data_IF_283834233592
#
_entry.id   IF_283834233592
#
_cell.length_a   1.000
_cell.length_b   1.000
_cell.length_c   1.000
_cell.angle_alpha   90.00
_cell.angle_beta   90.00
_cell.angle_gamma   90.00
#
_symmetry.space_group_name_H-M   'P 1'
#
loop_
_entity.id
_entity.type
_entity.pdbx_description
1 polymer ?
#
# COMPACT_ATOMS: atom_id res chain seq x y z
N UNK A 1 -2.93 15.78 6.24
CA UNK A 1 -2.57 16.98 6.56
C UNK A 1 -1.75 17.82 6.25
N UNK A 2 -0.35 17.82 6.31
CA UNK A 2 0.66 18.35 6.38
C UNK A 2 0.94 18.95 4.58
N UNK A 3 0.75 18.16 3.36
CA UNK A 3 0.73 18.08 2.47
C UNK A 3 -0.85 19.08 1.84
N UNK A 4 -1.34 19.12 2.13
CA UNK A 4 -2.59 19.69 1.97
C UNK A 4 -2.45 20.86 2.03
N UNK A 5 -1.98 21.45 3.44
CA UNK A 5 -2.22 22.82 3.94
C UNK A 5 -0.92 23.22 3.42
N UNK A 6 0.33 22.57 2.71
CA UNK A 6 1.34 23.09 1.82
C UNK A 6 1.23 23.63 0.72
N UNK A 7 0.31 22.55 0.02
CA UNK A 7 -0.38 22.83 -1.41
C UNK A 7 -0.78 24.47 -1.57
N UNK A 8 -1.97 24.30 -0.24
CA UNK A 8 -2.85 25.43 -0.36
C UNK A 8 -2.36 26.65 0.13
N UNK A 9 -0.80 26.52 0.70
CA UNK A 9 -0.31 27.61 0.94
C UNK A 9 0.78 28.52 -0.37
N UNK A 10 1.20 27.35 -0.73
CA UNK A 10 1.44 27.78 -1.87
C UNK A 10 1.17 28.04 -3.33
N UNK A 11 0.09 27.45 -3.50
CA UNK A 11 -1.08 27.48 -4.41
C UNK A 11 -2.33 28.74 -4.11
N UNK A 12 -2.52 29.09 -3.12
CA UNK A 12 -2.91 30.71 -2.40
C UNK A 12 -2.34 31.13 -2.95
N UNK A 13 -0.70 31.44 -2.69
CA UNK A 13 0.08 32.53 -2.43
C UNK A 13 0.24 33.06 -3.84
N UNK A 14 0.45 31.65 -5.15
CA UNK A 14 0.63 32.16 -6.76
C UNK A 14 -0.71 32.50 -6.66
N UNK A 15 -1.64 32.27 -6.29
CA UNK A 15 -3.27 33.07 -7.11
C UNK A 15 -3.03 34.72 -6.54
N UNK A 16 -3.00 35.14 -5.49
CA UNK A 16 -2.63 36.27 -4.83
C UNK A 16 -1.78 37.14 -5.46
N UNK A 17 -0.42 36.32 -5.74
CA UNK A 17 0.53 37.03 -6.86
C UNK A 17 0.02 37.63 -7.77
N UNK A 18 -0.65 36.57 -8.77
CA UNK A 18 -1.24 36.32 -9.75
C UNK A 18 -2.27 37.57 -10.06
N UNK A 19 -3.25 38.08 -8.79
CA UNK A 19 -4.39 38.31 -9.25
C UNK A 19 -3.88 39.71 -8.62
N UNK A 20 -2.76 39.98 -7.44
CA UNK A 20 -2.17 41.46 -7.53
C UNK A 20 -1.59 42.47 -8.67
N UNK A 21 -0.91 41.16 -9.70
CA UNK A 21 -0.49 41.60 -10.68
C UNK A 21 -0.98 42.12 -11.73
N UNK A 22 -2.36 41.51 -11.56
CA UNK A 22 -3.51 42.07 -13.06
C UNK A 22 -4.31 42.19 -12.58
N UNK A 23 -4.55 43.92 -12.83
CA UNK A 23 -5.78 44.52 -12.35
C UNK A 23 -6.76 44.56 -12.84
N UNK A 24 -6.69 43.81 -14.10
CA UNK A 24 -7.75 43.10 -15.34
C UNK A 24 -8.44 42.42 -14.73
N UNK A 25 -8.01 41.09 -13.84
CA UNK A 25 -8.43 39.53 -13.45
C UNK A 25 -9.63 40.60 -11.89
N UNK A 26 -10.79 40.11 -12.64
CA UNK A 26 -11.71 39.79 -11.54
C UNK A 26 -11.72 39.06 -10.41
N UNK A 27 -12.00 39.61 -8.92
CA UNK A 27 -11.49 38.60 -7.76
C UNK A 27 -12.49 37.06 -7.88
N UNK A 28 -13.73 37.12 -8.92
CA UNK A 28 -13.99 35.96 -8.62
C UNK A 28 -13.41 34.94 -9.33
N UNK A 29 -11.99 35.09 -10.23
CA UNK A 29 -11.32 34.24 -10.66
C UNK A 29 -10.10 33.58 -9.43
N UNK A 30 -10.01 34.42 -8.41
CA UNK A 30 -9.02 34.11 -7.29
C UNK A 30 -9.85 32.35 -6.83
N UNK A 31 -10.93 31.77 -6.56
CA UNK A 31 -11.03 30.95 -6.13
C UNK A 31 -10.82 29.28 -7.24
N UNK A 32 -10.99 30.10 -8.75
CA UNK A 32 -10.35 29.01 -9.50
C UNK A 32 -9.02 28.60 -9.65
N UNK A 33 -8.43 30.25 -9.70
CA UNK A 33 -6.79 30.27 -9.75
C UNK A 33 -5.56 29.69 -8.79
N UNK A 34 -6.68 29.78 -7.37
CA UNK A 34 -6.45 29.00 -6.00
C UNK A 34 -6.63 27.49 -6.48
N UNK A 35 -7.14 26.98 -6.39
CA UNK A 35 -7.86 25.67 -6.85
C UNK A 35 -6.64 25.13 -7.96
N UNK A 36 -6.63 25.68 -9.26
CA UNK A 36 -5.49 25.55 -10.11
C UNK A 36 -4.09 25.41 -9.98
N UNK A 37 -4.05 26.39 -8.82
CA UNK A 37 -2.77 26.38 -8.13
C UNK A 37 -2.39 25.19 -7.40
N UNK A 38 -3.37 25.11 -6.21
CA UNK A 38 -3.20 23.68 -5.32
C UNK A 38 -2.67 22.57 -6.48
N UNK A 39 -3.65 22.30 -7.87
CA UNK A 39 -3.55 21.00 -8.33
C UNK A 39 -2.01 20.81 -9.26
N UNK A 40 -1.59 21.75 -9.57
CA UNK A 40 -0.70 22.68 -10.41
C UNK A 40 0.87 21.96 -9.37
N UNK A 41 0.63 22.53 -8.37
CA UNK A 41 1.93 22.05 -7.37
C UNK A 41 1.66 20.66 -6.84
N UNK A 42 0.85 20.09 -6.60
CA UNK A 42 0.05 18.26 -6.40
C UNK A 42 0.82 17.54 -7.46
N UNK A 43 0.49 18.36 -8.50
CA UNK A 43 0.79 17.23 -9.64
C UNK A 43 2.57 17.21 -10.25
N UNK A 44 3.00 18.63 -9.88
CA UNK A 44 4.49 18.46 -9.62
C UNK A 44 5.29 17.65 -8.61
N UNK A 45 5.18 17.60 -7.70
CA UNK A 45 5.28 17.05 -6.34
C UNK A 45 5.16 15.57 -6.94
N UNK A 46 3.79 15.23 -7.49
CA UNK A 46 3.86 13.47 -7.70
C UNK A 46 4.77 13.28 -9.03
N UNK A 47 4.99 14.30 -10.15
CA UNK A 47 6.16 14.17 -10.38
C UNK A 47 7.25 14.02 -10.39
N UNK A 48 7.84 14.78 -9.66
CA UNK A 48 9.36 15.08 -8.97
C UNK A 48 9.11 13.91 -7.93
N UNK A 49 8.16 13.25 -7.63
CA UNK A 49 8.27 11.70 -6.44
C UNK A 49 8.48 10.72 -7.61
N UNK A 50 7.31 10.30 -8.82
CA UNK A 50 7.96 9.45 -9.92
C UNK A 50 9.46 9.91 -10.86
N UNK A 51 9.61 11.06 -10.92
CA UNK A 51 10.69 10.91 -11.29
C UNK A 51 12.10 10.74 -10.80
N UNK A 52 12.20 10.99 -9.37
CA UNK A 52 12.74 10.27 -8.37
C UNK A 52 13.44 9.15 -8.34
N UNK A 53 12.04 8.51 -8.18
CA UNK A 53 11.62 7.03 -7.90
C UNK A 53 12.33 6.16 -9.57
N UNK A 54 11.90 6.56 -10.43
CA UNK A 54 12.69 5.89 -11.98
C UNK A 54 13.70 6.63 -11.98
N UNK A 55 14.68 7.49 -11.66
CA UNK A 55 16.26 7.62 -11.33
C UNK A 55 16.48 7.14 -10.23
N UNK A 56 16.33 6.19 -9.29
CA UNK A 56 17.11 5.35 -8.61
C UNK A 56 17.42 4.50 -8.84
N UNK A 57 18.98 4.22 -8.63
CA UNK A 57 19.59 2.61 -9.18
C UNK A 57 18.33 1.81 -8.74
N UNK A 58 18.77 0.91 -9.95
CA UNK A 58 18.60 -0.51 -9.28
C UNK A 58 19.06 -1.23 -8.26
N UNK A 59 19.23 -1.71 -7.59
CA UNK A 59 19.44 -2.72 -6.35
C UNK A 59 19.22 -2.24 -5.40
N UNK A 60 19.23 -2.82 -4.09
CA UNK A 60 19.12 -2.88 -2.40
C UNK A 60 19.32 -1.82 -2.00
N UNK A 61 18.55 -0.93 -1.52
CA UNK A 61 18.80 0.62 -1.18
C UNK A 61 19.62 0.04 0.15
N UNK A 62 20.38 1.40 0.41
CA UNK A 62 20.80 1.29 2.21
C UNK A 62 19.47 1.37 3.00
N UNK A 63 19.62 1.40 4.34
CA UNK A 63 18.05 0.94 4.93
C UNK A 63 17.54 2.68 5.22
N UNK A 64 18.58 3.40 5.26
CA UNK A 64 18.06 4.40 5.50
C UNK A 64 17.20 5.45 4.13
N UNK A 65 17.73 5.07 2.62
CA UNK A 65 17.33 5.37 1.79
C UNK A 65 16.14 4.56 1.40
N UNK A 66 15.85 3.30 1.95
CA UNK A 66 14.71 2.74 1.67
C UNK A 66 13.44 3.21 2.51
N UNK A 67 13.65 3.54 3.75
CA UNK A 67 12.84 4.05 4.36
C UNK A 67 12.44 5.46 4.34
N UNK A 68 13.24 5.93 3.30
CA UNK A 68 12.80 7.45 3.49
C UNK A 68 12.08 7.24 2.57
N UNK A 69 12.51 6.43 1.43
CA UNK A 69 11.08 6.37 -0.32
C UNK A 69 9.95 5.52 0.44
N UNK A 70 10.00 4.76 1.37
CA UNK A 70 8.98 4.70 1.86
C UNK A 70 8.03 5.25 2.42
N UNK A 71 8.10 5.92 3.08
CA UNK A 71 7.73 7.15 4.14
C UNK A 71 6.95 8.35 2.90
N UNK A 72 8.05 8.54 1.99
CA UNK A 72 7.69 9.16 0.91
C UNK A 72 6.38 9.15 0.18
N UNK A 73 6.53 7.49 -0.29
CA UNK A 73 5.24 6.83 -1.07
C UNK A 73 4.06 6.65 -0.25
N UNK A 74 4.22 6.80 0.85
CA UNK A 74 2.93 6.50 1.77
C UNK A 74 2.47 7.54 2.26
N UNK A 75 3.25 8.87 2.46
CA UNK A 75 2.50 10.16 2.49
C UNK A 75 1.80 10.59 0.99
N UNK A 76 2.06 10.27 -0.18
CA UNK A 76 2.12 10.61 -1.28
C UNK A 76 0.49 9.88 -1.68
N UNK A 77 0.65 8.36 -1.29
CA UNK A 77 -0.42 7.71 -0.98
C UNK A 77 -1.49 7.81 -0.34
N UNK A 78 -1.32 8.29 1.20
CA UNK A 78 -2.33 9.29 1.54
C UNK A 78 -3.54 9.96 1.25
N UNK A 79 -2.66 10.87 0.75
CA UNK A 79 -2.44 12.72 -0.16
C UNK A 79 -3.63 11.93 -0.93
N UNK A 80 -3.15 11.15 -1.75
CA UNK A 80 -3.96 11.23 -3.23
C UNK A 80 -5.29 10.43 -2.95
N UNK A 81 -5.32 9.26 -2.22
CA UNK A 81 -6.29 8.72 -1.60
C UNK A 81 -7.32 9.24 -0.75
N UNK A 82 -7.10 10.05 0.22
CA UNK A 82 -7.87 11.16 0.24
C UNK A 82 -8.67 12.11 -0.38
N UNK A 83 -7.53 12.55 -1.57
CA UNK A 83 -8.21 13.79 -2.46
C UNK A 83 -9.05 12.91 -2.96
N UNK A 84 -8.89 11.90 -3.79
CA UNK A 84 -10.13 10.82 -4.30
C UNK A 84 -11.57 10.25 -3.79
N UNK A 85 -11.24 10.80 -2.33
CA UNK A 85 -12.93 10.52 -1.49
C UNK A 85 -12.33 9.45 -0.37
N UNK A 86 -11.43 8.43 -0.33
CA UNK A 86 -10.89 7.89 0.49
C UNK A 86 -11.04 7.90 1.83
N UNK A 87 -11.30 7.83 2.71
CA UNK A 87 -11.33 7.49 4.45
C UNK A 87 -11.00 6.47 4.70
N UNK A 88 -9.45 5.88 5.04
CA UNK A 88 -9.24 4.75 5.54
C UNK A 88 -9.14 4.65 6.76
N UNK A 89 -9.60 3.78 7.70
CA UNK A 89 -9.98 3.52 8.95
C UNK A 89 -8.92 2.53 9.39
N UNK A 90 -7.51 2.67 10.35
CA UNK A 90 -7.08 1.16 11.05
C UNK A 90 -7.29 1.02 11.95
N UNK A 91 -8.17 -0.15 12.41
CA UNK A 91 -8.21 -0.45 13.85
C UNK A 91 -7.69 -2.00 14.31
N UNK A 92 -7.22 -2.31 15.39
CA UNK A 92 -6.22 -3.08 15.87
C UNK A 92 -4.55 -2.95 15.77
N UNK A 93 -4.57 -1.84 15.62
CA UNK A 93 -2.93 -1.07 15.06
C UNK A 93 -2.37 -1.72 16.33
N UNK A 94 -2.79 -1.58 17.15
CA UNK A 94 -1.88 -1.97 18.67
C UNK A 94 -1.31 -3.28 18.89
N UNK A 95 -1.74 -3.98 17.99
CA UNK A 95 -1.71 -5.80 17.59
C UNK A 95 -0.64 -5.65 16.58
N UNK A 96 -0.28 -5.24 16.16
CA UNK A 96 0.82 -5.28 15.13
C UNK A 96 2.12 -5.27 15.84
N UNK A 97 3.04 -6.53 15.24
CA UNK A 97 4.31 -6.80 15.79
C UNK A 97 5.37 -5.42 15.84
N UNK A 98 6.43 -5.50 16.46
CA UNK A 98 7.52 -4.78 16.04
C UNK A 98 8.47 -4.93 15.10
N UNK A 99 8.29 -5.91 15.22
CA UNK A 99 9.48 -6.73 13.82
C UNK A 99 8.20 -6.82 12.68
N UNK A 100 9.11 -7.08 11.21
CA UNK A 100 8.63 -7.42 9.84
C UNK A 100 8.11 -8.37 10.06
N UNK A 101 6.87 -8.52 9.29
CA UNK A 101 5.65 -9.71 9.07
C UNK A 101 5.39 -9.68 7.49
N UNK A 102 4.50 -11.04 7.87
CA UNK A 102 3.75 -11.43 6.69
C UNK A 102 2.48 -10.88 7.12
N UNK A 103 2.01 -9.76 5.96
CA UNK A 103 0.25 -9.49 6.08
C UNK A 103 0.00 -10.70 5.08
N UNK A 104 -1.58 -11.11 5.58
CA UNK A 104 -2.07 -11.54 4.77
C UNK A 104 -3.72 -11.04 4.82
N UNK A 105 -4.09 -10.58 3.59
CA UNK A 105 -5.72 -10.03 3.75
C UNK A 105 -6.62 -10.58 2.49
N UNK A 106 -8.04 -10.33 2.80
CA UNK A 106 -8.65 -10.56 1.59
C UNK A 106 -8.92 -9.74 0.71
N UNK A 107 -9.22 -9.85 -0.55
CA UNK A 107 -9.06 -8.88 -1.83
C UNK A 107 -10.43 -8.35 -2.79
N UNK A 108 -10.59 -7.20 -2.42
CA UNK A 108 -11.69 -6.83 -2.72
C UNK A 108 -11.86 -5.70 -3.80
N UNK A 109 -10.69 -5.23 -3.97
CA UNK A 109 -10.25 -4.15 -5.06
C UNK A 109 -9.03 -4.26 -5.11
N UNK A 110 -8.87 -3.40 -6.46
CA UNK A 110 -7.06 -3.14 -6.99
C UNK A 110 -6.51 -2.38 -5.97
N UNK A 111 -7.05 -1.57 -5.53
CA UNK A 111 -6.93 -0.45 -3.74
C UNK A 111 -6.35 -0.90 -2.99
N UNK A 112 -6.56 -1.83 -2.99
CA UNK A 112 -6.06 -2.63 -1.74
C UNK A 112 -5.07 -2.42 -1.05
N UNK A 113 -3.90 -2.61 -1.49
CA UNK A 113 -2.25 -2.38 -1.47
C UNK A 113 -2.11 -1.17 -1.23
N UNK A 114 -2.82 -0.28 -1.91
CA UNK A 114 -2.31 1.01 -1.87
C UNK A 114 -3.08 1.75 -0.41
N UNK A 115 -4.07 1.31 -0.11
CA UNK A 115 -5.01 1.69 1.26
C UNK A 115 -4.14 0.82 2.27
N UNK A 116 -3.56 -0.29 2.28
CA UNK A 116 -3.07 -0.83 3.18
C UNK A 116 -1.83 0.24 3.27
N UNK A 117 -0.79 0.09 2.27
CA UNK A 117 0.30 0.69 2.50
C UNK A 117 0.17 2.17 3.41
N UNK A 118 -1.22 2.80 3.21
CA UNK A 118 -0.90 4.56 3.23
C UNK A 118 -1.37 4.28 4.75
N UNK A 119 -2.08 3.39 5.88
CA UNK A 119 -2.24 3.23 7.12
C UNK A 119 -1.65 2.50 7.51
N UNK A 120 -0.85 1.50 7.29
CA UNK A 120 -0.45 0.51 8.21
C UNK A 120 1.05 1.14 9.03
N UNK A 121 1.71 2.23 8.07
CA UNK A 121 2.58 2.96 9.05
C UNK A 121 4.00 1.97 9.10
N UNK A 122 4.40 0.67 8.67
CA UNK A 122 5.60 -0.06 8.42
C UNK A 122 5.85 -0.01 6.81
N UNK A 123 7.41 0.13 6.65
CA UNK A 123 7.88 -0.84 5.49
C UNK A 123 7.27 -1.51 5.06
N UNK A 124 6.89 -2.13 3.92
CA UNK A 124 6.41 -2.83 3.42
C UNK A 124 6.48 -2.94 1.67
N UNK A 125 6.25 -4.36 1.05
CA UNK A 125 6.19 -4.48 -0.28
C UNK A 125 4.69 -5.45 -0.54
N UNK A 126 4.97 -5.51 -1.79
CA UNK A 126 3.55 -6.89 -2.02
C UNK A 126 3.82 -7.45 -2.93
N UNK A 127 3.30 -8.62 -2.75
CA UNK A 127 3.34 -9.41 -4.07
C UNK A 127 2.26 -9.43 -4.54
N UNK A 128 2.20 -9.36 -6.60
CA UNK A 128 1.61 -9.42 -6.65
C UNK A 128 1.36 -10.21 -8.39
N UNK A 129 0.05 -9.98 -9.26
CA UNK A 129 -0.18 -10.85 -10.23
C UNK A 129 0.98 -10.14 -11.30
N UNK A 130 1.56 -11.00 -12.29
CA UNK A 130 2.42 -10.37 -13.33
C UNK A 130 2.21 -9.35 -14.42
N UNK A 131 0.80 -9.55 -14.30
CA UNK A 131 0.14 -8.69 -15.30
C UNK A 131 0.20 -7.17 -15.16
N UNK A 132 0.04 -6.72 -13.49
CA UNK A 132 -0.01 -5.16 -13.26
C UNK A 132 1.47 -4.84 -13.51
N UNK A 133 2.81 -5.54 -13.42
CA UNK A 133 4.36 -5.28 -13.54
C UNK A 133 4.36 -4.94 -15.52
N UNK A 134 3.16 -5.32 -16.50
CA UNK A 134 3.16 -5.11 -18.11
C UNK A 134 2.70 -3.49 -17.99
N UNK A 135 2.00 -3.00 -17.03
CA UNK A 135 1.45 -1.92 -16.88
C UNK A 135 2.63 -0.61 -17.29
N UNK A 136 3.05 0.30 -17.88
CA UNK A 136 4.12 1.32 -18.11
C UNK A 136 3.81 2.02 -17.17
N UNK A 137 4.78 2.77 -16.75
CA UNK A 137 5.28 3.40 -15.30
C UNK A 137 4.82 2.87 -14.08
N UNK A 138 3.68 2.28 -13.88
CA UNK A 138 3.55 1.19 -12.86
C UNK A 138 4.38 0.17 -12.19
N UNK A 139 4.43 -0.50 -13.41
CA UNK A 139 5.10 -1.84 -13.11
C UNK A 139 6.73 -1.11 -13.07
N UNK A 140 7.10 -0.60 -13.58
CA UNK A 140 8.61 -0.01 -13.03
C UNK A 140 8.54 0.76 -11.79
N UNK A 141 7.51 1.63 -11.06
CA UNK A 141 7.57 1.87 -10.44
C UNK A 141 7.52 0.81 -9.05
N UNK A 142 6.81 0.01 -9.03
CA UNK A 142 6.47 -1.63 -8.24
C UNK A 142 7.63 -2.05 -8.23
N UNK A 143 8.69 -2.67 -9.00
CA UNK A 143 9.68 -2.81 -9.35
C UNK A 143 10.45 -2.50 -8.67
N UNK A 144 10.99 -0.98 -8.48
CA UNK A 144 11.74 -0.44 -7.89
C UNK A 144 11.19 -0.19 -6.61
N UNK A 145 10.49 0.02 -6.20
CA UNK A 145 9.90 -0.01 -4.55
C UNK A 145 10.02 -1.40 -4.52
N UNK A 146 10.24 -2.36 -4.82
CA UNK A 146 10.46 -3.91 -4.45
C UNK A 146 9.26 -4.80 -4.24
N UNK A 147 8.41 -4.37 -4.98
CA UNK A 147 7.14 -5.33 -5.25
C UNK A 147 7.64 -6.57 -6.33
N UNK A 148 7.26 -7.62 -5.62
CA UNK A 148 7.58 -9.00 -6.45
C UNK A 148 6.36 -9.55 -7.12
N UNK A 149 6.61 -9.82 -8.72
CA UNK A 149 5.81 -10.71 -9.00
C UNK A 149 5.50 -12.43 -9.01
N UNK A 150 4.43 -12.56 -8.72
CA UNK A 150 4.22 -13.68 -8.33
C UNK A 150 3.44 -14.69 -9.49
N UNK A 151 3.77 -15.55 -10.17
CA UNK A 151 2.93 -16.25 -11.84
C UNK A 151 2.97 -17.69 -10.68
N UNK A 152 1.61 -17.99 -10.65
CA UNK A 152 1.24 -19.03 -10.00
C UNK A 152 0.71 -20.09 -10.81
N UNK A 153 0.54 -19.67 -12.24
CA UNK A 153 0.77 -20.93 -13.37
C UNK A 153 2.10 -21.85 -13.61
N UNK A 154 3.17 -21.30 -13.40
CA UNK A 154 4.44 -21.48 -12.93
C UNK A 154 4.96 -22.14 -11.11
N UNK A 155 5.18 -23.19 -11.16
CA UNK A 155 5.00 -23.67 -9.72
C UNK A 155 6.59 -23.32 -9.42
N UNK A 156 7.66 -23.25 -10.64
CA UNK A 156 9.44 -22.71 -10.31
C UNK A 156 9.48 -21.41 -9.89
N UNK A 157 8.44 -20.12 -10.63
CA UNK A 157 8.57 -19.05 -10.15
C UNK A 157 7.79 -18.57 -9.31
N UNK A 158 6.92 -19.39 -8.91
CA UNK A 158 5.97 -19.18 -7.79
C UNK A 158 6.93 -19.65 -6.47
N UNK A 159 8.22 -20.29 -6.44
CA UNK A 159 8.88 -20.72 -5.23
C UNK A 159 9.67 -19.85 -5.20
N UNK A 160 10.55 -19.22 -6.37
CA UNK A 160 10.87 -18.36 -6.55
C UNK A 160 11.07 -17.03 -5.89
N UNK A 161 9.81 -16.50 -6.04
CA UNK A 161 8.89 -15.33 -5.49
C UNK A 161 9.03 -15.63 -4.01
N UNK A 162 8.15 -16.43 -3.63
CA UNK A 162 8.13 -16.97 -2.41
C UNK A 162 9.70 -16.69 -1.32
N UNK A 163 10.36 -17.35 -2.24
CA UNK A 163 12.13 -17.36 -1.53
C UNK A 163 12.53 -15.62 -1.38
N UNK A 164 12.52 -15.15 -2.18
CA UNK A 164 12.17 -13.66 -2.33
C UNK A 164 11.74 -12.65 -1.37
N UNK A 165 10.33 -12.90 -1.21
CA UNK A 165 9.42 -12.56 0.11
C UNK A 165 9.72 -12.43 1.12
N UNK A 166 10.02 -13.83 1.85
CA UNK A 166 10.53 -14.85 2.96
C UNK A 166 12.41 -13.49 2.90
N UNK A 167 13.04 -13.74 2.44
CA UNK A 167 14.37 -13.21 2.79
C UNK A 167 14.09 -11.19 2.66
N UNK A 168 13.14 -10.79 2.06
CA UNK A 168 12.85 -9.30 2.27
C UNK A 168 12.64 -9.47 3.56
N UNK A 169 11.64 -10.11 4.44
CA UNK A 169 11.78 -10.03 5.70
C UNK A 169 12.55 -10.33 6.72
N UNK A 170 13.21 -11.33 6.79
CA UNK A 170 14.30 -11.95 7.47
C UNK A 170 16.22 -11.09 7.48
N UNK A 171 15.97 -10.68 6.00
CA UNK A 171 17.38 -9.84 5.85
C UNK A 171 17.28 -8.57 5.47
N UNK A 172 16.41 -8.34 5.09
CA UNK A 172 16.33 -6.53 4.37
C UNK A 172 15.40 -6.11 5.46
N UNK A 173 14.39 -6.78 6.78
CA UNK A 173 13.83 -5.76 7.00
C UNK A 173 12.81 -5.21 7.11
N UNK A 174 11.38 -6.03 5.72
CA UNK A 174 10.39 -5.67 5.10
C UNK A 174 9.56 -6.21 5.46
N UNK A 175 8.45 -5.86 5.65
CA UNK A 175 7.07 -6.36 5.73
C UNK A 175 6.70 -6.61 4.65
N UNK A 176 6.11 -7.93 4.36
CA UNK A 176 5.49 -8.34 2.78
C UNK A 176 4.48 -8.65 2.92
N UNK A 177 3.38 -8.07 2.01
CA UNK A 177 1.91 -8.34 2.12
C UNK A 177 1.74 -9.06 0.74
N UNK A 178 0.82 -10.05 1.51
CA UNK A 178 -0.19 -10.59 -0.11
C UNK A 178 -1.85 -11.02 0.04
N UNK A 179 -2.25 -11.20 -0.90
CA UNK A 179 -3.48 -11.68 -1.37
C UNK A 179 -3.99 -13.08 -1.17
N UNK A 180 -4.35 -13.83 -0.11
CA UNK A 180 -3.94 -15.22 -0.59
C UNK A 180 -5.13 -15.86 -1.58
N UNK A 181 -5.88 -14.85 -1.62
CA UNK A 181 -7.03 -15.45 -2.55
C UNK A 181 -7.06 -15.27 -3.92
N UNK A 182 -5.74 -15.18 -4.46
CA UNK A 182 -5.18 -15.17 -6.02
C UNK A 182 -6.33 -14.15 -6.90
N UNK A 183 -7.48 -13.58 -6.46
CA UNK A 183 -8.43 -12.90 -7.16
C UNK A 183 -9.34 -12.10 -5.70
N UNK A 184 -10.06 -11.38 -6.88
CA UNK A 184 -10.77 -10.41 -6.19
C UNK A 184 -12.23 -10.66 -5.72
N UNK A 185 -12.74 -11.27 -4.51
CA UNK A 185 -13.61 -11.40 -4.23
C UNK A 185 -14.95 -10.09 -4.82
N UNK A 186 -15.99 -10.43 -5.54
CA UNK A 186 -17.21 -9.97 -5.97
C UNK A 186 -18.29 -10.04 -5.07
N UNK A 187 -18.27 -11.08 -3.96
CA UNK A 187 -19.42 -11.35 -3.28
C UNK A 187 -19.16 -10.05 -1.80
N UNK A 188 -18.00 -9.84 -1.72
CA UNK A 188 -17.36 -9.08 -0.29
C UNK A 188 -16.96 -10.26 0.55
N UNK A 189 -17.28 -11.24 0.56
CA UNK A 189 -16.67 -12.64 1.59
C UNK A 189 -15.23 -12.81 0.82
N UNK A 190 -14.53 -13.42 1.94
CA UNK A 190 -13.38 -13.98 1.19
C UNK A 190 -13.84 -15.06 0.92
N UNK A 191 -12.51 -15.23 -0.22
CA UNK A 191 -12.93 -16.71 -0.84
C UNK A 191 -11.41 -17.22 0.24
N UNK A 192 -11.51 -18.91 -0.68
CA UNK A 192 -10.36 -20.01 0.08
C UNK A 192 -8.98 -19.62 0.28
N UNK A 193 -7.70 -19.09 0.84
CA UNK A 193 -6.86 -18.99 0.96
C UNK A 193 -5.64 -19.93 0.32
N UNK A 194 -5.14 -19.51 -0.88
CA UNK A 194 -3.70 -20.62 -1.26
C UNK A 194 -3.00 -20.49 0.33
N UNK A 195 -2.63 -21.71 0.51
CA UNK A 195 -1.83 -22.42 1.66
C UNK A 195 -0.38 -21.92 1.45
N UNK A 196 -0.26 -22.44 0.11
CA UNK A 196 1.35 -21.44 -0.49
C UNK A 196 1.76 -20.51 -0.21
N UNK A 197 0.93 -19.81 0.17
CA UNK A 197 1.33 -17.69 0.29
C UNK A 197 1.99 -18.12 1.88
N UNK A 198 1.54 -18.85 2.70
CA UNK A 198 2.29 -18.79 4.39
C UNK A 198 3.18 -19.48 4.08
N UNK A 199 4.16 -20.07 3.17
CA UNK A 199 5.40 -20.68 3.20
C UNK A 199 6.55 -19.57 3.14
N UNK A 200 6.01 -18.25 2.60
CA UNK A 200 6.93 -17.00 2.98
C UNK A 200 7.26 -17.31 4.44
N UNK A 201 6.11 -16.89 5.34
CA UNK A 201 6.36 -16.57 6.86
C UNK A 201 7.46 -17.91 7.53
N UNK A 202 6.56 -19.06 7.06
CA UNK A 202 7.62 -19.76 7.63
C UNK A 202 9.21 -20.47 7.21
N UNK A 203 8.97 -19.71 6.09
CA UNK A 203 10.89 -19.64 5.38
C UNK A 203 11.00 -18.66 6.42
N UNK A 204 10.67 -17.39 6.84
CA UNK A 204 11.09 -16.23 7.43
C UNK A 204 11.41 -16.37 8.51
N UNK A 205 10.52 -17.23 9.35
CA UNK A 205 10.49 -17.51 10.54
C UNK A 205 9.60 -16.31 11.49
N UNK A 206 8.60 -15.63 10.92
CA UNK A 206 8.17 -14.29 10.90
C UNK A 206 6.74 -14.41 11.15
N UNK A 207 6.28 -13.28 12.46
CA UNK A 207 4.46 -13.59 12.84
C UNK A 207 3.80 -13.21 11.20
N UNK A 208 2.59 -14.18 11.50
CA UNK A 208 1.71 -13.53 10.18
C UNK A 208 0.64 -12.72 11.11
N UNK A 209 0.64 -11.32 10.21
CA UNK A 209 -0.71 -10.46 10.65
C UNK A 209 -1.85 -10.77 9.69
N UNK A 210 -3.08 -11.18 10.16
CA UNK A 210 -4.10 -11.17 9.39
C UNK A 210 -5.04 -9.99 9.66
N UNK A 211 -5.33 -9.48 8.32
CA UNK A 211 -5.54 -8.17 8.44
C UNK A 211 -7.16 -8.49 7.28
N UNK A 212 -8.32 -7.69 7.38
CA UNK A 212 -9.70 -7.64 7.31
C UNK A 212 -10.24 -6.32 6.06
N UNK A 213 -10.05 -6.28 4.83
CA UNK A 213 -10.31 -5.12 4.58
C UNK A 213 -11.86 -5.30 4.25
N UNK A 214 -12.39 -4.49 4.29
CA UNK A 214 -13.79 -3.46 3.84
C UNK A 214 -14.19 -2.49 3.49
N UNK A 215 -15.10 -2.26 2.88
CA UNK A 215 -15.75 -1.00 1.90
C UNK A 215 -16.78 -0.66 2.42
N UNK A 216 -17.63 0.46 2.90
CA UNK A 216 -18.34 1.26 3.56
C UNK A 216 -18.38 2.18 2.38
N UNK A 217 -20.34 2.36 1.94
CA UNK A 217 -20.46 3.43 1.29
C UNK A 217 -20.75 4.89 1.78
N UNK A 218 -20.36 5.84 0.92
CA UNK A 218 -20.30 7.43 1.39
C UNK A 218 -21.14 8.28 0.68
N UNK A 219 -21.55 9.10 0.57
CA UNK A 219 -22.25 9.82 -0.95
C UNK A 219 -21.31 10.66 -1.57
N UNK A 220 -19.77 10.96 -0.99
CA UNK A 220 -18.71 10.88 -1.79
C UNK A 220 -17.57 9.94 -1.65
N UNK A 221 -16.88 9.07 -2.69
CA UNK A 221 -15.82 8.30 -2.07
C UNK A 221 -16.36 7.21 -1.41
N UNK A 222 -15.44 6.62 -1.07
CA UNK A 222 -15.15 5.50 -0.29
C UNK A 222 -14.78 5.36 0.96
N UNK A 223 -15.75 4.91 2.15
CA UNK A 223 -15.05 4.45 3.75
C UNK A 223 -14.32 2.98 3.26
N UNK A 224 -13.25 2.83 3.80
CA UNK A 224 -12.51 1.79 3.74
C UNK A 224 -12.07 1.27 5.50
N UNK A 225 -12.49 -0.12 5.83
CA UNK A 225 -11.54 -0.15 7.02
C UNK A 225 -10.71 -1.49 6.64
N UNK A 226 -9.86 -1.08 7.55
CA UNK A 226 -8.72 -2.46 7.64
C UNK A 226 -8.59 -2.46 8.94
N UNK A 227 -8.91 -4.04 9.16
CA UNK A 227 -9.25 -4.63 10.96
C UNK A 227 -8.02 -5.28 10.85
N UNK A 228 -6.89 -5.11 11.81
CA UNK A 228 -5.85 -6.21 12.32
C UNK A 228 -6.88 -7.66 13.02
N UNK A 229 -7.20 -8.85 12.06
CA UNK A 229 -8.31 -9.52 12.67
C UNK A 229 -7.57 -10.36 13.84
N UNK A 230 -6.41 -10.87 12.95
CA UNK A 230 -5.57 -11.44 14.01
C UNK A 230 -4.02 -11.53 13.86
N UNK A 231 -3.45 -12.16 14.71
CA UNK A 231 -1.80 -12.50 14.65
C UNK A 231 -1.24 -13.58 15.46
N UNK A 232 -0.96 -14.61 14.19
CA UNK A 232 -0.24 -15.44 14.33
C UNK A 232 1.38 -15.01 14.65
N UNK A 233 1.94 -15.30 16.40
CA UNK A 233 2.93 -15.39 16.47
C UNK A 233 3.93 -16.19 15.98
N UNK A 234 5.33 -16.17 15.77
CA UNK A 234 7.00 -17.05 15.21
C UNK A 234 6.06 -18.61 15.91
N UNK A 235 6.60 -18.50 17.14
CA UNK A 235 6.02 -20.13 17.82
C UNK A 235 5.05 -20.77 17.41
N UNK A 236 3.73 -19.82 16.56
CA UNK A 236 2.57 -20.48 15.96
C UNK A 236 3.01 -20.99 14.33
N UNK A 237 3.80 -19.87 13.54
CA UNK A 237 4.09 -20.21 12.41
C UNK A 237 4.95 -21.59 12.32
N UNK A 238 5.97 -21.35 13.58
CA UNK A 238 6.69 -22.64 13.12
C UNK A 238 6.26 -24.38 13.69
N UNK A 239 5.25 -24.17 14.54
CA UNK A 239 4.75 -25.23 14.76
C UNK A 239 3.77 -25.62 13.75
N UNK A 240 2.65 -25.01 12.91
CA UNK A 240 1.76 -25.52 12.30
C UNK A 240 1.99 -25.38 11.19
N UNK A 241 1.56 -26.24 10.34
CA UNK A 241 1.62 -26.09 8.97
C UNK A 241 0.93 -24.75 8.19
N UNK A 242 0.62 -24.81 6.49
CA UNK A 242 0.82 -23.83 5.83
C UNK A 242 -0.62 -23.77 5.48
N UNK A 243 -1.65 -24.94 5.87
CA UNK A 243 -3.02 -25.08 5.68
C UNK A 243 -3.74 -24.45 7.01
N UNK A 244 -3.34 -24.88 8.06
CA UNK A 244 -3.87 -24.63 9.49
C UNK A 244 -3.55 -22.62 9.66
N UNK A 245 -2.51 -22.73 9.07
CA UNK A 245 -2.01 -21.04 9.02
C UNK A 245 -3.38 -21.01 8.11
N UNK A 246 -3.74 -20.68 6.88
CA UNK A 246 -4.61 -20.41 6.13
C UNK A 246 -6.18 -20.53 6.65
N UNK A 247 -6.51 -21.81 7.37
CA UNK A 247 -7.70 -21.75 7.77
C UNK A 247 -8.33 -21.10 9.10
N UNK A 248 -7.15 -20.40 9.95
CA UNK A 248 -7.11 -19.68 10.96
C UNK A 248 -7.43 -18.36 10.34
N UNK A 249 -6.57 -18.26 9.64
CA UNK A 249 -6.69 -16.93 8.80
C UNK A 249 -8.17 -16.18 8.17
N UNK A 250 -8.86 -17.41 7.02
CA UNK A 250 -9.98 -16.81 6.85
C UNK A 250 -11.12 -17.33 8.14
N UNK A 251 -10.88 -18.04 9.49
CA UNK A 251 -12.06 -17.70 10.02
C UNK A 251 -11.95 -16.64 11.15
N UNK A 252 -10.56 -16.19 11.16
CA UNK A 252 -10.20 -14.50 11.80
C UNK A 252 -10.92 -13.58 10.50
N UNK A 253 -11.03 -13.56 9.92
CA UNK A 253 -11.47 -12.45 9.33
C UNK A 253 -13.19 -12.80 8.99
N UNK A 254 -13.27 -13.82 9.07
CA UNK A 254 -14.84 -14.22 8.86
C UNK A 254 -15.33 -13.72 10.25
N UNK A 255 -14.90 -14.01 11.52
CA UNK A 255 -15.18 -13.62 12.59
C UNK A 255 -15.58 -12.43 12.60
N UNK A 256 -16.54 -11.95 13.30
CA UNK A 256 -17.26 -10.33 13.19
C UNK A 256 -17.32 -10.29 14.79
#
# INVERSE_FOLDING_TARGET
MVLTLLFAAVGGGAATLICGLSPTLSWWWMPLIWCGGYFAVALVYILALIGALLLMPQGDPSPRRRRITHRLIRTALSWVLRTIGYRIRLCGADKLPISPFLLVCNHLSAFDPLCTMAVLGRDMVFVAKPSVFKIPVIGTLMRRVGFMPIDRENARNAVATIKQAAHCIADVDLSVGIYPEGTRSKSGDPLPFHAGSFKIASIAKCPVVVAAIRYGKRPLGKQVCLRIADVMDTDYVTTHNTAAMADRAVAAITAE
#
